data_IF_326195328609
#
_entry.id   IF_326195328609
#
_cell.length_a   1.000
_cell.length_b   1.000
_cell.length_c   1.000
_cell.angle_alpha   90.00
_cell.angle_beta   90.00
_cell.angle_gamma   90.00
#
_symmetry.space_group_name_H-M   'P 1'
#
loop_
_entity.id
_entity.type
_entity.pdbx_description
1 polymer ?
#
# COMPACT_ATOMS: atom_id res chain seq x y z
N UNK A 1 -5.77 49.01 15.36
CA UNK A 1 -4.81 47.60 15.10
C UNK A 1 -5.16 46.65 16.14
N UNK A 2 -5.62 46.41 17.61
CA UNK A 2 -5.85 45.34 18.09
C UNK A 2 -6.66 44.67 17.55
N UNK A 3 -8.15 44.93 16.78
CA UNK A 3 -8.88 44.14 16.27
C UNK A 3 -8.36 43.33 14.11
N UNK A 4 -7.42 43.92 14.49
CA UNK A 4 -6.43 43.86 13.23
C UNK A 4 -5.89 42.56 13.26
N UNK A 5 -4.67 42.90 14.37
CA UNK A 5 -3.97 41.81 15.22
C UNK A 5 -4.81 40.27 15.33
N UNK A 6 -5.94 40.40 16.13
CA UNK A 6 -6.60 39.53 16.25
C UNK A 6 -6.87 38.83 15.01
N UNK A 7 -7.80 39.29 13.69
CA UNK A 7 -8.03 38.71 12.87
C UNK A 7 -7.20 37.83 11.77
N UNK A 8 -5.56 38.64 11.77
CA UNK A 8 -4.78 38.02 11.39
C UNK A 8 -4.32 36.62 12.35
N UNK A 9 -4.28 36.77 13.33
CA UNK A 9 -3.78 35.42 14.52
C UNK A 9 -5.04 34.45 14.43
N UNK A 10 -6.02 34.66 13.99
CA UNK A 10 -7.36 33.71 13.87
C UNK A 10 -7.08 33.24 12.31
N UNK A 11 -6.89 34.01 11.53
CA UNK A 11 -6.46 33.63 10.32
C UNK A 11 -5.75 32.58 10.24
N UNK A 12 -4.38 32.99 10.34
CA UNK A 12 -3.25 32.00 10.73
C UNK A 12 -3.73 30.58 11.46
N UNK A 13 -4.11 30.87 12.31
CA UNK A 13 -4.69 29.34 13.44
C UNK A 13 -5.35 28.83 12.42
N UNK A 14 -6.81 29.39 11.86
CA UNK A 14 -7.58 28.79 10.71
C UNK A 14 -7.08 27.89 9.28
N UNK A 15 -5.94 28.90 9.12
CA UNK A 15 -5.11 27.86 7.98
C UNK A 15 -3.98 26.94 8.43
N UNK A 16 -4.13 26.82 9.66
CA UNK A 16 -2.68 26.40 9.93
C UNK A 16 -3.56 24.83 10.04
N UNK A 17 -4.42 24.88 10.88
CA UNK A 17 -5.32 23.89 11.04
C UNK A 17 -6.06 23.43 10.13
N UNK A 18 -6.43 23.87 9.17
CA UNK A 18 -6.83 23.54 7.75
C UNK A 18 -6.27 22.64 6.86
N UNK A 19 -4.98 23.34 7.21
CA UNK A 19 -3.81 22.36 6.33
C UNK A 19 -3.62 21.14 7.22
N UNK A 20 -3.39 21.37 8.09
CA UNK A 20 -2.45 20.00 9.37
C UNK A 20 -4.22 19.04 9.02
N UNK A 21 -4.89 19.32 9.15
CA UNK A 21 -6.57 18.33 8.88
C UNK A 21 -6.60 17.84 7.38
N UNK A 22 -6.08 18.34 6.25
CA UNK A 22 -6.07 17.95 4.83
C UNK A 22 -4.66 16.97 4.96
N UNK A 23 -3.44 17.22 5.54
CA UNK A 23 -2.58 16.42 5.19
C UNK A 23 -2.33 15.08 6.26
N UNK A 24 -3.47 15.02 7.40
CA UNK A 24 -3.52 14.34 7.35
C UNK A 24 -4.49 13.05 7.64
N UNK A 25 -5.65 13.40 6.73
CA UNK A 25 -6.54 13.00 5.81
C UNK A 25 -6.35 11.86 4.85
N UNK A 26 -5.07 12.96 3.72
CA UNK A 26 -4.81 12.63 3.01
C UNK A 26 -3.53 11.17 3.01
N UNK A 27 -3.35 10.44 2.48
CA UNK A 27 -2.10 9.63 2.27
C UNK A 27 -1.49 9.86 1.34
N UNK A 28 0.04 9.72 1.66
CA UNK A 28 1.32 10.50 0.71
C UNK A 28 1.61 9.89 -0.50
N UNK A 29 0.54 8.30 -0.70
CA UNK A 29 0.37 7.37 -2.08
C UNK A 29 -0.80 7.57 -2.09
N UNK A 30 -1.05 8.02 -3.78
CA UNK A 30 -2.83 7.65 -3.55
C UNK A 30 -3.12 7.03 -4.95
N UNK A 31 -1.96 6.42 -5.26
CA UNK A 31 -1.91 5.02 -6.32
C UNK A 31 -0.49 4.87 -6.67
N UNK A 32 -0.68 3.97 -8.02
CA UNK A 32 0.83 3.62 -8.45
C UNK A 32 1.90 4.36 -9.06
N UNK A 33 1.70 6.10 -9.34
CA UNK A 33 2.29 6.71 -10.09
C UNK A 33 3.36 7.30 -8.77
N UNK A 34 2.97 7.04 -7.27
CA UNK A 34 3.41 7.79 -6.37
C UNK A 34 4.36 6.86 -6.03
N UNK A 35 4.48 5.68 -6.41
CA UNK A 35 5.40 4.32 -5.81
C UNK A 35 7.03 4.50 -6.34
N UNK A 36 6.85 5.49 -7.85
CA UNK A 36 8.02 5.76 -8.44
C UNK A 36 9.43 6.49 -7.83
N UNK A 37 9.91 5.85 -7.16
CA UNK A 37 11.44 6.24 -6.11
C UNK A 37 11.60 6.60 -4.85
N UNK A 38 10.04 5.34 -4.68
CA UNK A 38 9.64 5.10 -2.93
C UNK A 38 9.75 3.51 -3.16
N UNK A 39 10.60 2.89 -1.82
CA UNK A 39 11.14 1.48 -1.63
C UNK A 39 9.37 1.27 -1.19
N UNK A 40 9.43 -0.04 -2.19
CA UNK A 40 7.94 -0.76 -2.27
C UNK A 40 8.32 -1.86 -1.48
N UNK A 41 7.16 -2.71 -0.87
CA UNK A 41 7.40 -3.88 -0.28
C UNK A 41 6.33 -4.69 -1.30
N UNK A 42 7.01 -5.88 -1.58
CA UNK A 42 6.49 -6.87 -2.30
C UNK A 42 6.46 -8.20 -2.09
N UNK A 43 5.59 -9.38 -2.37
CA UNK A 43 5.82 -10.63 -2.03
C UNK A 43 7.07 -11.13 -3.63
N UNK A 44 7.86 -11.83 -3.21
CA UNK A 44 9.14 -12.23 -4.08
C UNK A 44 8.22 -13.13 -5.13
N UNK A 45 6.86 -13.73 -5.31
CA UNK A 45 6.89 -14.69 -6.15
C UNK A 45 6.38 -13.56 -7.25
N UNK A 46 5.88 -12.24 -7.14
CA UNK A 46 5.15 -11.33 -8.05
C UNK A 46 6.61 -10.47 -8.67
N UNK A 47 7.86 -10.58 -7.81
CA UNK A 47 8.62 -9.73 -8.56
C UNK A 47 9.19 -9.69 -10.12
N UNK A 48 9.02 -10.56 -10.96
CA UNK A 48 8.73 -10.82 -12.31
C UNK A 48 7.49 -9.97 -12.56
N UNK A 49 6.06 -10.28 -12.49
CA UNK A 49 5.30 -9.34 -12.68
C UNK A 49 5.05 -7.63 -12.53
N UNK A 50 5.79 -7.33 -11.65
CA UNK A 50 5.77 -6.09 -11.16
C UNK A 50 7.38 -5.34 -12.03
N UNK A 51 7.95 -6.02 -12.17
CA UNK A 51 9.06 -5.41 -12.35
C UNK A 51 9.40 -5.27 -14.00
N UNK A 52 8.71 -6.67 -15.41
CA UNK A 52 8.41 -6.86 -16.14
C UNK A 52 7.08 -6.16 -17.19
N UNK A 53 6.03 -5.94 -16.53
CA UNK A 53 4.81 -5.76 -16.44
C UNK A 53 4.43 -4.26 -16.00
N UNK A 54 4.82 -3.75 -14.67
CA UNK A 54 4.52 -2.64 -13.83
C UNK A 54 5.39 -1.95 -14.21
N UNK A 55 6.69 -2.16 -14.87
CA UNK A 55 7.96 -1.40 -14.42
C UNK A 55 8.29 -0.79 -13.34
N UNK A 56 8.01 -1.32 -12.34
CA UNK A 56 8.86 -1.14 -10.75
C UNK A 56 10.35 -1.33 -11.21
N UNK A 57 10.88 -0.73 -10.92
CA UNK A 57 12.46 -0.43 -10.19
C UNK A 57 13.14 -1.93 -9.30
N UNK A 58 14.18 -2.36 -10.03
CA UNK A 58 14.06 -3.82 -8.69
C UNK A 58 15.31 -3.45 -7.49
N UNK A 59 15.76 -2.42 -7.78
CA UNK A 59 16.47 -1.47 -6.87
C UNK A 59 15.27 -1.05 -5.38
N UNK A 60 14.33 -0.45 -5.72
CA UNK A 60 13.44 0.17 -4.93
C UNK A 60 12.06 -1.04 -4.41
N UNK A 61 12.37 -1.98 -5.20
CA UNK A 61 11.60 -2.94 -4.29
C UNK A 61 12.05 -3.69 -3.20
N UNK A 62 11.67 -3.68 -2.11
CA UNK A 62 11.65 -5.26 -1.16
C UNK A 62 10.89 -6.41 -1.41
N UNK A 63 11.55 -7.20 -1.74
CA UNK A 63 10.82 -8.89 -1.96
C UNK A 63 10.85 -9.06 -0.48
N UNK A 64 9.86 -9.75 -0.41
CA UNK A 64 9.70 -10.63 1.18
C UNK A 64 9.16 -11.76 0.84
N UNK A 65 9.31 -12.88 1.33
CA UNK A 65 8.77 -14.16 1.52
C UNK A 65 6.95 -14.18 2.15
N UNK A 66 6.57 -15.47 1.60
CA UNK A 66 5.54 -15.66 2.17
C UNK A 66 4.97 -17.01 2.06
N UNK A 67 5.82 -17.88 2.96
CA UNK A 67 5.44 -19.08 3.19
C UNK A 67 4.97 -19.58 4.40
N UNK A 68 5.56 -18.74 5.03
CA UNK A 68 4.74 -19.04 6.52
C UNK A 68 4.06 -17.57 7.19
N UNK A 69 2.93 -18.66 8.52
CA UNK A 69 2.58 -17.34 9.05
C UNK A 69 3.07 -16.07 9.53
N UNK A 70 4.74 -16.31 9.73
CA UNK A 70 5.28 -15.27 10.75
C UNK A 70 6.09 -14.51 9.33
N UNK A 71 6.09 -15.10 8.04
CA UNK A 71 6.76 -14.35 6.97
C UNK A 71 5.26 -13.43 6.53
N UNK A 72 4.03 -13.94 6.51
CA UNK A 72 2.72 -13.23 6.69
C UNK A 72 3.10 -11.65 7.26
N UNK A 73 3.02 -12.24 8.57
CA UNK A 73 2.90 -10.73 9.49
C UNK A 73 4.15 -9.83 9.22
N UNK A 74 5.11 -10.05 9.07
CA UNK A 74 6.63 -9.40 8.44
C UNK A 74 6.22 -8.51 7.35
N UNK A 75 5.36 -9.18 6.69
CA UNK A 75 5.10 -8.71 4.81
C UNK A 75 4.11 -7.61 5.12
N UNK A 76 2.97 -7.77 6.52
CA UNK A 76 2.39 -6.75 6.68
C UNK A 76 2.49 -5.60 7.68
N UNK A 77 3.51 -5.93 8.50
CA UNK A 77 4.35 -5.40 9.06
C UNK A 77 5.71 -4.35 8.56
N UNK A 78 5.53 -4.89 7.56
CA UNK A 78 7.30 -3.99 6.85
C UNK A 78 6.63 -2.49 6.80
N UNK A 79 5.97 -2.23 5.94
CA UNK A 79 5.17 -0.90 6.06
C UNK A 79 4.80 -0.15 7.18
N UNK A 80 4.13 -0.59 8.19
CA UNK A 80 3.74 -0.36 9.68
C UNK A 80 5.62 0.32 10.61
N UNK A 81 6.33 -0.70 9.77
CA UNK A 81 8.16 -0.31 10.82
C UNK A 81 8.69 0.48 9.80
N UNK A 82 7.85 1.05 8.77
CA UNK A 82 8.48 1.56 7.98
C UNK A 82 10.05 1.60 6.92
N UNK A 83 9.82 -0.24 6.95
CA UNK A 83 10.63 -0.80 6.02
C UNK A 83 10.20 -0.18 4.76
N UNK A 84 8.96 0.06 3.93
CA UNK A 84 8.79 0.78 2.51
C UNK A 84 7.42 1.68 2.67
N UNK A 85 7.66 2.33 1.62
CA UNK A 85 6.27 3.43 1.66
C UNK A 85 4.82 2.46 1.72
N UNK A 86 4.71 1.13 0.86
CA UNK A 86 3.49 0.98 0.72
C UNK A 86 3.89 -1.07 0.39
N UNK A 87 2.80 -1.25 0.68
CA UNK A 87 3.04 -2.98 0.64
C UNK A 87 2.05 -3.27 -1.06
N UNK A 88 2.79 -3.56 -2.10
CA UNK A 88 1.90 -4.08 -2.89
C UNK A 88 1.67 -5.40 -3.00
N UNK A 89 -0.22 -5.96 -3.09
CA UNK A 89 -0.10 -7.26 -2.43
C UNK A 89 -1.78 -7.56 -3.69
N UNK A 90 -1.92 -8.59 -3.92
CA UNK A 90 -3.20 -8.92 -4.24
C UNK A 90 -4.12 -8.17 -3.45
N UNK A 91 -5.50 -7.41 -4.07
CA UNK A 91 -6.62 -6.90 -3.50
C UNK A 91 -7.09 -7.62 -2.22
N UNK A 92 -7.69 -8.93 -2.81
CA UNK A 92 -8.25 -9.98 -1.83
C UNK A 92 -7.74 -9.72 0.07
N UNK A 93 -6.59 -10.30 -0.13
CA UNK A 93 -5.71 -10.19 0.42
C UNK A 93 -5.27 -9.06 1.32
N UNK A 94 -4.85 -8.08 0.63
CA UNK A 94 -5.10 -6.59 1.39
C UNK A 94 -6.65 -6.02 2.22
N UNK A 95 -7.15 -6.23 1.04
CA UNK A 95 -9.03 -6.25 1.91
C UNK A 95 -9.08 -6.67 3.52
N UNK A 96 -8.96 -7.87 3.25
CA UNK A 96 -8.89 -8.94 4.26
C UNK A 96 -7.74 -8.33 5.17
N UNK A 97 -7.24 -8.16 5.24
CA UNK A 97 -5.40 -7.35 6.21
C UNK A 97 -6.04 -6.32 6.76
N UNK A 98 -6.53 -5.09 5.87
CA UNK A 98 -7.32 -4.11 6.53
C UNK A 98 -8.57 -3.63 7.51
N UNK A 99 -9.16 -4.86 7.20
CA UNK A 99 -10.45 -5.12 8.04
C UNK A 99 -10.32 -5.59 9.13
N UNK A 100 -9.03 -6.38 8.96
CA UNK A 100 -9.15 -7.04 10.40
C UNK A 100 -7.68 -6.33 11.18
N UNK A 101 -7.81 -5.16 10.82
CA UNK A 101 -6.44 -4.47 11.45
C UNK A 101 -6.90 -3.92 12.77
N UNK A 102 -6.57 -3.82 13.83
CA UNK A 102 -7.53 -3.64 15.19
C UNK A 102 -7.20 -2.24 15.13
N UNK A 103 -6.07 -1.40 14.52
CA UNK A 103 -5.52 -0.24 14.61
C UNK A 103 -6.27 0.95 13.57
N UNK A 104 -6.90 0.32 12.61
CA UNK A 104 -7.24 1.11 11.34
C UNK A 104 -6.05 1.65 10.64
N UNK A 105 -4.90 1.11 10.67
CA UNK A 105 -3.50 1.60 10.33
C UNK A 105 -3.25 1.18 9.07
N UNK A 106 -4.17 0.40 8.80
CA UNK A 106 -3.88 -0.12 7.27
C UNK A 106 -5.01 0.42 6.64
N UNK A 107 -4.85 0.85 5.08
CA UNK A 107 -5.87 1.16 3.97
C UNK A 107 -5.14 0.97 2.77
N UNK A 108 -6.15 0.79 1.96
CA UNK A 108 -6.11 0.20 0.29
C UNK A 108 -5.94 1.78 0.17
N UNK A 109 -4.76 2.15 -0.97
CA UNK A 109 -4.79 2.80 -2.18
C UNK A 109 -4.57 2.86 -3.20
N UNK A 110 -5.29 3.51 -3.65
CA UNK A 110 -5.18 4.04 -5.80
C UNK A 110 -6.25 2.80 -6.29
N UNK A 111 -6.60 2.16 -7.21
CA UNK A 111 -7.12 1.56 -7.61
C UNK A 111 -6.63 0.32 -8.01
N UNK A 112 -6.79 -1.15 -8.25
CA UNK A 112 -6.42 -2.01 -8.62
C UNK A 112 -5.68 -2.06 -10.07
N UNK A 113 -5.10 -1.71 -10.58
CA UNK A 113 -3.75 -2.05 -11.74
C UNK A 113 -3.09 -3.59 -12.51
N UNK A 114 -3.97 -4.35 -11.83
CA UNK A 114 -3.89 -5.88 -12.57
C UNK A 114 -4.81 -6.66 -12.24
N UNK A 115 -5.03 -7.57 -12.93
CA UNK A 115 -6.05 -8.63 -13.13
C UNK A 115 -5.28 -9.95 -12.94
N UNK A 116 -5.43 -11.02 -11.59
CA UNK A 116 -4.77 -12.10 -11.89
C UNK A 116 -6.54 -12.76 -10.97
N UNK A 117 -5.97 -14.38 -11.43
CA UNK A 117 -7.34 -15.48 -11.28
C UNK A 117 -6.75 -16.00 -10.73
N UNK A 118 -7.22 -16.75 -9.58
CA UNK A 118 -6.90 -17.75 -8.89
C UNK A 118 -7.21 -18.96 -9.58
N UNK A 119 -6.93 -20.11 -9.87
CA UNK A 119 -6.90 -21.04 -10.50
C UNK A 119 -6.45 -22.43 -9.76
N UNK A 120 -7.09 -23.54 -9.93
CA UNK A 120 -6.88 -25.14 -9.53
C UNK A 120 -5.40 -25.54 -11.01
N UNK A 121 -4.13 -25.60 -10.70
CA UNK A 121 -3.46 -26.31 -11.72
C UNK A 121 -3.40 -27.85 -11.58
N UNK A 122 -3.92 -28.32 -12.06
CA UNK A 122 -3.80 -30.18 -11.94
C UNK A 122 -2.78 -30.61 -13.24
N UNK A 123 -2.19 -31.93 -12.63
CA UNK A 123 -1.15 -32.65 -13.74
C UNK A 123 -2.22 -33.16 -14.71
N UNK A 124 -1.35 -32.55 -16.32
CA UNK A 124 -2.05 -32.87 -17.54
C UNK A 124 -3.31 -34.19 -17.79
N UNK A 125 -2.63 -35.03 -16.88
CA UNK A 125 -2.99 -37.17 -17.17
C UNK A 125 -4.30 -36.58 -16.10
N UNK A 126 -4.22 -35.82 -15.26
CA UNK A 126 -5.60 -35.80 -14.47
C UNK A 126 -6.80 -36.03 -15.19
N UNK A 127 -7.94 -37.41 -14.95
CA UNK A 127 -9.15 -37.72 -15.75
C UNK A 127 -10.44 -37.01 -15.62
N UNK A 128 -10.42 -35.60 -14.62
CA UNK A 128 -11.58 -35.27 -14.06
C UNK A 128 -11.26 -33.84 -14.16
N UNK A 129 -10.47 -33.39 -15.26
CA UNK A 129 -9.95 -31.81 -14.54
C UNK A 129 -10.53 -30.64 -16.07
N UNK A 130 -11.58 -31.38 -16.69
CA UNK A 130 -12.19 -30.40 -17.09
C UNK A 130 -13.79 -30.40 -17.07
#
# INVERSE_FOLDING_TARGET
YGLLIIIMAALFTANTAAITTARRLSSAIAGLSDLQGRTTCAWEGDAVLLTTRFGFNPNDLLLLPWETQADEAALVDAPRQGRCAALVIQEQFARYKAALAPTCDLMLVGAPFGCSYLSFAYPQDTPDAD
#
